data_IF_757159911551
#
_entry.id   IF_757159911551
#
_cell.length_a   1.000
_cell.length_b   1.000
_cell.length_c   1.000
_cell.angle_alpha   90.00
_cell.angle_beta   90.00
_cell.angle_gamma   90.00
#
_symmetry.space_group_name_H-M   'P 1'
#
loop_
_entity.id
_entity.type
_entity.pdbx_description
1 polymer ?
#
# COMPACT_ATOMS: atom_id res chain seq x y z
N UNK A 1 8.97 17.99 -7.67
CA UNK A 1 8.30 17.24 -9.20
C UNK A 1 7.29 16.39 -9.11
N UNK A 2 6.67 16.44 -9.66
CA UNK A 2 5.50 15.37 -10.25
C UNK A 2 5.71 13.76 -10.65
N UNK A 3 6.21 12.74 -10.27
CA UNK A 3 6.45 11.84 -11.08
C UNK A 3 4.93 10.87 -10.89
N UNK A 4 4.97 10.28 -12.05
CA UNK A 4 3.76 9.03 -12.56
C UNK A 4 4.30 8.11 -12.91
N UNK A 5 3.47 6.81 -13.34
CA UNK A 5 3.55 5.48 -13.81
C UNK A 5 2.00 5.15 -14.56
N UNK A 6 2.21 5.02 -15.74
CA UNK A 6 1.15 4.06 -15.94
C UNK A 6 1.13 2.53 -15.87
N UNK A 7 -0.20 2.09 -15.40
CA UNK A 7 0.04 0.70 -15.27
C UNK A 7 -1.58 -0.01 -16.36
N UNK A 8 -1.00 -0.64 -16.92
CA UNK A 8 -2.14 -1.48 -17.81
C UNK A 8 -3.06 -2.50 -17.19
N UNK A 9 -3.98 -2.81 -17.82
CA UNK A 9 -5.22 -3.69 -17.50
C UNK A 9 -5.27 -3.60 -16.19
N UNK A 10 -5.41 -2.27 -15.31
CA UNK A 10 -5.49 -2.24 -13.79
C UNK A 10 -6.59 -1.00 -13.81
N UNK A 11 -7.65 -1.36 -13.02
CA UNK A 11 -8.70 -0.06 -12.48
C UNK A 11 -7.80 0.76 -11.28
N UNK A 12 -8.68 2.12 -11.31
CA UNK A 12 -8.51 2.91 -10.44
C UNK A 12 -8.63 2.14 -9.04
N UNK A 13 -9.79 1.56 -8.81
CA UNK A 13 -10.58 0.63 -7.35
C UNK A 13 -9.25 -0.10 -6.91
N UNK A 14 -8.84 -1.13 -8.16
CA UNK A 14 -7.93 -1.72 -7.85
C UNK A 14 -6.12 -1.34 -7.00
N UNK A 15 -6.12 -0.58 -7.85
CA UNK A 15 -4.95 0.77 -7.80
C UNK A 15 -5.05 1.47 -5.90
N UNK A 16 -6.66 1.73 -6.02
CA UNK A 16 -6.80 2.41 -4.50
C UNK A 16 -6.31 1.46 -3.68
N UNK A 17 -6.98 0.12 -3.74
CA UNK A 17 -7.29 -0.79 -2.45
C UNK A 17 -5.74 -0.99 -2.40
N UNK A 18 -4.28 -1.02 -3.18
CA UNK A 18 -3.03 -1.57 -2.94
C UNK A 18 -2.62 -0.32 -1.76
N UNK A 19 -3.29 1.02 -2.33
CA UNK A 19 -2.51 2.48 -2.13
C UNK A 19 -3.16 2.76 -0.13
N UNK A 20 -4.52 2.34 -0.24
CA UNK A 20 -4.93 2.48 0.55
C UNK A 20 -4.93 1.22 2.26
N UNK A 21 -4.18 0.14 1.71
CA UNK A 21 -3.89 -0.85 2.77
C UNK A 21 -3.09 -0.42 3.38
N UNK A 22 -2.61 0.78 4.38
CA UNK A 22 -1.79 1.25 5.08
C UNK A 22 -0.48 0.23 5.68
N UNK A 23 -1.11 -0.73 6.62
CA UNK A 23 -0.13 -2.03 7.08
C UNK A 23 0.22 -2.46 5.97
N UNK A 24 -0.13 -3.05 4.97
CA UNK A 24 0.38 -3.84 3.76
C UNK A 24 1.45 -3.36 3.30
N UNK A 25 2.02 -1.53 3.38
CA UNK A 25 2.78 -0.90 2.96
C UNK A 25 4.61 -1.80 3.00
N UNK A 26 4.80 -2.40 4.91
CA UNK A 26 5.75 -3.09 4.76
C UNK A 26 5.93 -4.11 3.68
N UNK A 27 4.96 -4.75 2.61
CA UNK A 27 5.21 -5.42 1.60
C UNK A 27 6.00 -5.55 0.45
N UNK A 28 5.81 -4.00 -0.24
CA UNK A 28 6.17 -3.51 -0.82
C UNK A 28 6.74 -1.76 -1.44
N UNK A 29 6.73 -1.36 0.09
CA UNK A 29 7.40 -0.09 -0.15
C UNK A 29 9.38 -0.84 0.74
N UNK A 30 9.80 -0.25 -0.40
CA UNK A 30 11.28 -1.28 0.07
C UNK A 30 11.76 -0.23 1.42
N UNK A 31 11.65 1.12 1.48
CA UNK A 31 11.97 2.21 2.50
C UNK A 31 10.85 1.86 3.85
N UNK A 32 10.12 1.05 4.17
CA UNK A 32 8.99 1.25 5.11
C UNK A 32 9.51 -0.61 5.36
N UNK A 33 9.60 -0.16 7.10
CA UNK A 33 10.04 -1.23 7.96
C UNK A 33 9.14 -1.44 8.84
N UNK A 34 7.91 -1.07 9.44
CA UNK A 34 7.09 -0.99 9.88
C UNK A 34 5.89 -0.07 9.81
N UNK A 35 4.87 -0.50 9.75
CA UNK A 35 3.29 0.43 9.11
C UNK A 35 2.16 -0.44 10.44
N UNK A 36 1.74 0.60 10.98
CA UNK A 36 0.28 0.29 11.59
C UNK A 36 -0.47 1.08 11.76
N UNK A 37 -1.62 0.93 11.20
CA UNK A 37 -3.13 2.03 11.30
C UNK A 37 -3.03 1.87 12.86
N UNK A 38 -3.01 2.91 13.31
CA UNK A 38 -3.90 3.27 14.68
C UNK A 38 -5.04 3.96 14.86
N UNK A 39 -5.67 4.59 14.17
CA UNK A 39 -7.19 5.61 14.30
C UNK A 39 -7.33 5.77 12.83
N UNK A 40 -8.81 5.53 13.06
CA UNK A 40 -10.10 5.73 11.77
C UNK A 40 -10.92 6.21 11.72
N UNK A 41 -11.15 7.25 11.22
CA UNK A 41 -12.45 8.32 11.29
C UNK A 41 -12.87 8.29 9.80
N UNK A 42 -13.98 7.71 9.55
CA UNK A 42 -14.53 7.83 8.10
C UNK A 42 -13.14 7.45 7.33
N UNK A 43 -13.22 8.63 6.17
CA UNK A 43 -11.93 8.77 5.43
C UNK A 43 -10.83 9.30 5.89
N UNK A 44 -10.52 9.38 6.95
CA UNK A 44 -9.17 9.91 7.79
C UNK A 44 -8.88 8.48 8.12
N UNK A 45 -7.29 8.20 8.30
CA UNK A 45 -6.53 7.22 8.97
C UNK A 45 -5.38 8.41 9.53
N UNK A 46 -4.80 7.55 10.43
CA UNK A 46 -3.69 7.60 11.15
C UNK A 46 -2.93 6.42 11.10
N UNK A 47 -1.57 6.56 11.33
CA UNK A 47 -0.92 5.62 10.70
C UNK A 47 0.71 5.92 11.37
N UNK A 48 1.40 5.21 12.12
CA UNK A 48 2.50 5.05 12.62
C UNK A 48 3.39 4.22 11.12
N UNK A 49 4.57 5.12 10.67
CA UNK A 49 5.35 4.27 9.90
C UNK A 49 6.79 4.30 10.71
N UNK A 50 7.88 3.22 10.34
CA UNK A 50 9.35 2.87 10.41
C UNK A 50 10.02 3.68 9.35
N UNK A 51 10.65 4.47 8.89
CA UNK A 51 10.98 4.39 7.80
C UNK A 51 12.73 5.03 7.85
N UNK A 52 13.62 4.24 7.92
CA UNK A 52 15.14 4.56 8.76
C UNK A 52 15.37 5.63 7.26
N UNK A 53 15.46 5.42 6.24
CA UNK A 53 15.90 5.95 4.65
C UNK A 53 15.14 7.79 4.84
N UNK A 54 14.22 8.05 5.63
CA UNK A 54 13.34 8.76 5.74
C UNK A 54 13.45 9.79 6.93
N UNK A 55 13.38 8.97 8.12
CA UNK A 55 13.81 9.69 9.63
C UNK A 55 14.06 8.26 10.46
N UNK A 56 14.83 8.61 11.26
CA UNK A 56 15.66 7.28 12.36
C UNK A 56 14.32 7.05 13.42
N UNK A 57 13.50 8.03 13.25
CA UNK A 57 12.17 7.56 14.80
C UNK A 57 11.24 7.36 13.92
N UNK A 58 9.94 6.23 14.64
CA UNK A 58 9.00 6.35 13.86
C UNK A 58 7.86 7.80 14.05
N UNK A 59 7.15 7.66 13.04
CA UNK A 59 6.61 8.91 12.99
C UNK A 59 4.92 8.57 12.51
N UNK A 60 4.02 9.44 12.57
CA UNK A 60 2.75 9.47 12.14
C UNK A 60 2.33 10.20 11.08
N UNK A 61 1.76 9.50 10.42
CA UNK A 61 1.10 10.57 9.02
C UNK A 61 -0.38 10.21 9.53
N UNK A 62 -1.14 11.72 8.99
CA UNK A 62 -3.08 11.64 8.57
C UNK A 62 -2.67 11.54 7.43
N UNK A 63 -3.83 10.66 6.40
CA UNK A 63 -4.39 10.73 5.84
C UNK A 63 -5.35 10.75 5.40
N UNK A 64 -5.79 11.65 4.58
CA UNK A 64 -7.03 11.61 4.13
C UNK A 64 -7.56 11.01 2.29
N UNK A 65 -8.27 10.20 2.56
CA UNK A 65 -8.86 9.67 1.25
C UNK A 65 -9.80 9.89 0.34
N UNK A 66 -9.59 9.42 -0.63
CA UNK A 66 -10.85 10.12 -1.71
C UNK A 66 -11.04 9.42 -2.44
N UNK A 67 -11.35 8.33 -2.08
CA UNK A 67 -11.82 6.81 -3.06
C UNK A 67 -12.60 7.47 -4.71
N UNK A 68 -12.09 6.26 -5.33
CA UNK A 68 -10.73 5.49 -5.89
C UNK A 68 -10.01 7.00 -6.63
N UNK A 69 -9.82 7.83 -6.25
CA UNK A 69 -9.33 8.97 -6.81
C UNK A 69 -7.94 9.48 -6.34
N UNK A 70 -7.91 9.66 -5.15
CA UNK A 70 -6.94 10.14 -4.27
C UNK A 70 -6.39 9.88 -2.94
N UNK A 71 -5.25 9.89 -2.07
CA UNK A 71 -5.23 9.89 -1.20
C UNK A 71 -3.91 10.89 -0.89
N UNK A 72 -4.06 11.70 0.13
CA UNK A 72 -3.40 13.11 0.91
C UNK A 72 -2.80 12.64 2.26
N UNK A 73 -1.37 12.73 2.42
CA UNK A 73 -0.60 12.43 3.37
C UNK A 73 -0.03 13.65 3.90
N UNK A 74 -0.12 13.85 5.58
CA UNK A 74 0.68 14.82 6.42
C UNK A 74 1.26 14.23 7.73
N UNK A 75 2.25 14.77 7.57
CA UNK A 75 2.55 14.37 9.10
C UNK A 75 2.16 14.90 10.44
N UNK A 76 1.60 14.26 11.27
CA UNK A 76 1.19 14.47 12.84
C UNK A 76 1.98 14.23 13.82
N UNK A 77 1.95 15.38 14.92
CA UNK A 77 2.57 14.78 16.07
C UNK A 77 3.91 15.61 16.49
N UNK A 78 3.74 15.50 17.68
CA UNK A 78 5.56 15.72 18.15
C UNK A 78 6.39 14.47 18.34
N UNK A 79 7.67 14.56 18.11
CA UNK A 79 8.37 13.47 18.51
C UNK A 79 8.90 14.08 20.41
N UNK A 80 8.00 13.24 20.76
CA UNK A 80 8.25 13.56 22.35
C UNK A 80 9.15 13.76 23.00
N UNK A 81 10.37 12.78 22.14
CA UNK A 81 11.86 12.55 23.49
C UNK A 81 12.63 13.76 22.47
N UNK A 82 12.73 14.02 21.02
CA UNK A 82 13.45 15.14 20.87
C UNK A 82 13.06 16.66 21.04
N UNK A 83 11.46 17.23 21.60
CA UNK A 83 10.83 18.38 21.27
C UNK A 83 10.73 18.85 20.31
N UNK A 84 11.16 18.73 18.74
CA UNK A 84 11.13 18.55 17.50
C UNK A 84 10.01 18.80 17.01
N UNK A 85 9.11 20.12 16.49
CA UNK A 85 7.85 19.67 15.98
C UNK A 85 8.04 19.21 14.58
N UNK A 86 6.91 18.54 13.68
CA UNK A 86 6.47 18.82 12.76
C UNK A 86 8.24 18.77 11.44
N UNK A 87 8.65 17.11 10.98
CA UNK A 87 9.95 17.61 9.98
C UNK A 87 8.90 17.97 8.91
N UNK A 88 8.08 18.23 8.36
CA UNK A 88 7.66 18.66 7.33
C UNK A 88 7.72 17.65 6.23
N UNK A 89 6.86 16.42 6.61
CA UNK A 89 7.08 15.27 5.46
C UNK A 89 5.15 15.02 5.14
N UNK A 90 4.82 16.03 3.78
CA UNK A 90 3.42 15.67 3.44
C UNK A 90 3.40 15.51 1.80
N UNK A 91 2.51 14.81 1.16
CA UNK A 91 2.11 14.34 -0.49
C UNK A 91 0.73 14.02 -0.77
N UNK A 92 0.75 13.46 -1.41
CA UNK A 92 -0.50 12.78 -2.38
C UNK A 92 0.14 11.75 -3.40
N UNK A 93 -1.11 10.82 -3.70
CA UNK A 93 -1.50 9.90 -4.46
C UNK A 93 -2.30 10.49 -5.10
N UNK A 94 -2.70 10.69 -6.78
CA UNK A 94 -3.71 10.56 -7.49
C UNK A 94 -4.05 9.55 -8.66
N UNK A 95 -4.68 8.86 -8.78
CA UNK A 95 -5.03 7.63 -9.74
C UNK A 95 -6.19 8.64 -10.46
N UNK A 96 -6.10 8.32 -11.74
CA UNK A 96 -6.44 8.74 -12.93
C UNK A 96 -6.86 7.81 -13.96
N UNK A 97 -8.05 7.42 -14.70
CA UNK A 97 -7.76 6.65 -15.79
C UNK A 97 -6.67 6.74 -17.11
N UNK A 98 -5.82 6.23 -17.88
CA UNK A 98 -4.78 6.22 -18.64
C UNK A 98 -5.55 6.78 -19.47
N UNK A 99 -4.99 7.71 -20.06
CA UNK A 99 -5.55 8.89 -21.57
C UNK A 99 -5.40 8.28 -22.55
N UNK A 100 -4.57 6.51 -22.57
CA UNK A 100 -4.36 6.00 -23.59
C UNK A 100 -5.67 4.98 -23.52
N UNK A 101 -6.51 4.79 -22.63
CA UNK A 101 -7.81 3.73 -22.67
C UNK A 101 -7.67 2.93 -22.18
N UNK A 102 -6.33 2.22 -22.07
CA UNK A 102 -6.22 0.60 -21.14
C UNK A 102 -5.41 0.90 -19.97
N UNK A 103 -5.67 1.25 -18.93
CA UNK A 103 -5.14 1.16 -17.48
C UNK A 103 -5.61 2.10 -16.23
N UNK A 104 -4.47 2.79 -15.58
CA UNK A 104 -4.53 3.74 -14.69
C UNK A 104 -3.51 4.42 -14.80
N UNK A 105 -3.60 5.78 -14.33
CA UNK A 105 -2.14 6.14 -14.28
C UNK A 105 -2.01 6.96 -12.66
N UNK A 106 -1.42 6.18 -12.10
CA UNK A 106 -0.94 7.34 -10.69
C UNK A 106 0.10 7.99 -10.80
N UNK A 107 0.16 9.30 -10.30
CA UNK A 107 0.83 10.31 -10.30
C UNK A 107 0.97 11.15 -8.93
N UNK A 108 1.98 11.80 -7.97
CA UNK A 108 1.69 12.84 -6.86
C UNK A 108 3.21 13.24 -6.52
N UNK A 109 2.87 13.51 -5.45
CA UNK A 109 4.41 14.02 -5.03
C UNK A 109 4.67 14.20 -3.34
N UNK A 110 5.78 13.39 -3.32
CA UNK A 110 6.13 13.42 -1.86
C UNK A 110 7.29 14.62 -1.16
N UNK A 111 6.72 15.26 0.06
CA UNK A 111 7.88 16.73 -0.01
C UNK A 111 8.45 16.26 1.72
N UNK A 112 9.09 15.94 2.03
CA UNK A 112 10.39 16.41 3.13
C UNK A 112 11.03 17.63 3.11
N UNK A 113 10.77 18.29 3.86
CA UNK A 113 11.54 19.94 4.65
C UNK A 113 13.28 19.38 4.42
N UNK A 114 13.63 18.32 5.73
CA UNK A 114 14.96 18.11 5.85
C UNK A 114 15.89 17.84 4.37
N UNK A 115 15.15 17.07 3.33
CA UNK A 115 15.85 16.41 2.57
C UNK A 115 15.16 15.88 1.11
N UNK A 116 14.67 17.36 0.61
CA UNK A 116 13.22 17.47 -1.10
C UNK A 116 14.13 16.07 -1.87
N UNK A 117 15.19 15.86 -2.17
CA UNK A 117 16.06 15.09 -2.80
C UNK A 117 15.64 13.54 -2.86
N UNK A 118 15.88 13.20 -1.35
CA UNK A 118 15.64 12.32 -0.49
C UNK A 118 13.72 11.70 -0.92
N UNK A 119 13.30 12.63 -0.75
CA UNK A 119 11.63 12.19 -1.04
C UNK A 119 11.47 12.07 -2.32
N UNK A 120 11.82 12.52 -3.33
CA UNK A 120 11.67 12.55 -4.68
C UNK A 120 12.14 11.11 -4.77
N UNK A 121 13.35 10.68 -4.67
CA UNK A 121 13.74 9.35 -4.90
C UNK A 121 12.88 8.32 -4.40
N UNK A 122 12.77 8.68 -2.90
CA UNK A 122 11.70 7.35 -2.26
C UNK A 122 10.64 7.49 -3.14
N UNK A 123 10.09 8.48 -3.34
CA UNK A 123 8.40 8.44 -3.95
C UNK A 123 8.53 7.85 -5.13
N UNK A 124 9.67 8.29 -6.12
CA UNK A 124 9.32 7.53 -7.56
C UNK A 124 10.30 5.86 -7.61
N UNK A 125 10.74 5.09 -6.16
CA UNK A 125 11.10 4.15 -5.98
C UNK A 125 9.49 3.42 -5.35
N UNK A 126 8.87 3.95 -4.91
CA UNK A 126 7.55 3.46 -4.63
C UNK A 126 6.25 3.26 -5.95
N UNK A 127 6.30 4.21 -6.93
CA UNK A 127 6.06 3.86 -7.63
C UNK A 127 6.54 3.34 -8.97
N UNK A 128 7.79 3.01 -8.90
CA UNK A 128 8.58 1.93 -9.78
C UNK A 128 7.94 0.52 -9.02
N UNK A 129 8.03 0.30 -7.78
CA UNK A 129 7.39 -1.02 -7.22
C UNK A 129 5.75 -1.51 -7.58
N UNK A 130 4.98 -0.35 -7.79
CA UNK A 130 3.74 -0.19 -8.01
C UNK A 130 4.07 -1.00 -9.22
N UNK A 131 4.72 -0.25 -9.92
CA UNK A 131 4.80 -0.49 -11.67
C UNK A 131 4.77 -1.69 -11.69
N UNK A 132 5.93 -2.61 -11.34
CA UNK A 132 6.50 -3.63 -10.92
C UNK A 132 4.89 -4.98 -10.10
N UNK A 133 4.42 -4.93 -9.37
CA UNK A 133 3.44 -5.16 -8.52
C UNK A 133 2.76 -5.60 -9.57
N UNK A 134 2.07 -4.41 -10.67
CA UNK A 134 1.12 -4.96 -11.34
C UNK A 134 1.14 -5.40 -12.75
N UNK A 135 2.68 -5.44 -13.16
CA UNK A 135 3.10 -5.67 -14.41
C UNK A 135 3.56 -7.54 -14.26
N UNK A 136 3.45 -8.09 -13.27
CA UNK A 136 4.01 -9.78 -12.46
C UNK A 136 2.48 -10.18 -13.56
N UNK A 137 2.24 -11.12 -14.60
CA UNK A 137 1.39 -11.62 -14.82
C UNK A 137 0.54 -12.62 -13.96
N UNK A 138 -0.11 -12.02 -13.38
CA UNK A 138 -1.48 -12.80 -12.28
C UNK A 138 -2.12 -13.94 -13.42
N UNK A 139 -1.75 -15.22 -12.88
CA UNK A 139 -2.16 -16.38 -13.10
C UNK A 139 -3.30 -16.19 -12.26
N UNK A 140 -4.14 -15.79 -12.05
CA UNK A 140 -5.56 -16.46 -11.54
C UNK A 140 -6.46 -16.65 -12.04
N UNK A 141 -7.13 -17.43 -12.44
CA UNK A 141 -7.98 -18.06 -13.20
C UNK A 141 -9.29 -17.89 -11.65
N UNK A 142 -10.37 -17.03 -11.58
CA UNK A 142 -11.14 -16.57 -10.78
C UNK A 142 -11.93 -17.73 -10.41
N UNK A 143 -12.12 -18.01 -8.95
CA UNK A 143 -13.38 -18.43 -8.18
C UNK A 143 -13.15 -18.06 -7.26
N UNK A 144 -13.82 -16.99 -6.77
CA UNK A 144 -14.09 -16.30 -5.42
C UNK A 144 -15.33 -16.94 -4.57
N UNK A 145 -15.12 -17.91 -3.34
CA UNK A 145 -16.14 -17.89 -2.60
C UNK A 145 -15.75 -17.05 -0.83
N UNK A 146 -16.64 -16.68 -0.55
CA UNK A 146 -16.70 -15.54 0.93
C UNK A 146 -16.77 -16.99 1.79
N UNK A 147 -15.68 -16.66 3.26
CA UNK A 147 -15.57 -17.50 3.71
C UNK A 147 -16.09 -17.23 5.29
N UNK A 148 -17.58 -17.90 4.90
CA UNK A 148 -18.67 -18.60 5.95
C UNK A 148 -18.96 -19.81 6.20
N UNK A 149 -17.76 -20.16 7.11
CA UNK A 149 -17.92 -21.79 6.88
C UNK A 149 -16.26 -22.60 6.52
N UNK A 150 -15.72 -22.34 7.52
CA UNK A 150 -13.71 -23.27 7.02
C UNK A 150 -15.16 -24.94 7.79
N UNK A 151 -15.52 -26.05 6.87
CA UNK A 151 -16.12 -27.11 6.92
C UNK A 151 -14.94 -28.10 7.32
N UNK A 152 -15.03 -28.76 8.16
CA UNK A 152 -14.08 -29.75 8.30
C UNK A 152 -13.65 -30.55 7.09
N UNK A 153 -14.22 -30.67 5.79
CA UNK A 153 -13.58 -31.23 4.40
C UNK A 153 -11.99 -30.39 4.51
N UNK A 154 -12.50 -28.98 4.26
CA UNK A 154 -11.02 -28.90 4.24
C UNK A 154 -9.65 -29.09 4.85
N UNK A 155 -9.88 -29.15 6.56
CA UNK A 155 -9.03 -29.93 7.39
C UNK A 155 -8.25 -31.73 6.90
N UNK A 156 -9.17 -32.17 6.10
CA UNK A 156 -9.15 -33.48 5.50
C UNK A 156 -8.04 -33.07 4.27
N UNK A 157 -8.32 -32.15 3.78
CA UNK A 157 -7.84 -32.15 2.30
C UNK A 157 -6.34 -31.54 2.56
N UNK A 158 -5.97 -30.96 4.00
CA UNK A 158 -4.40 -30.45 3.86
C UNK A 158 -3.70 -32.16 4.82
N UNK A 159 -3.95 -33.05 4.60
CA UNK A 159 -3.44 -34.29 5.65
C UNK A 159 -2.78 -34.56 4.11
N UNK A 160 -4.14 -34.99 3.31
CA UNK A 160 -3.71 -36.11 2.38
C UNK A 160 -2.38 -35.80 0.97
N UNK A 161 -2.60 -34.14 0.57
CA UNK A 161 -1.91 -33.70 -0.96
C UNK A 161 -2.00 -32.13 -0.44
N UNK A 162 -0.53 -31.98 -0.77
CA UNK A 162 0.23 -30.94 -0.71
C UNK A 162 -0.44 -29.80 -1.26
N UNK A 163 -0.74 -28.68 -0.48
CA UNK A 163 -1.20 -27.85 -0.66
C UNK A 163 -0.29 -26.20 -0.35
N UNK A 164 -0.09 -25.30 -0.89
CA UNK A 164 0.41 -24.41 -0.80
C UNK A 164 -0.47 -23.24 -0.54
N UNK A 165 -0.51 -22.43 0.72
CA UNK A 165 -1.72 -21.37 1.18
C UNK A 165 -0.88 -20.29 1.59
N UNK A 166 -1.87 -19.12 1.18
CA UNK A 166 -1.22 -18.19 0.91
C UNK A 166 -2.31 -16.86 1.97
N UNK A 167 -2.31 -16.17 2.81
CA UNK A 167 -2.78 -15.37 3.43
C UNK A 167 -2.56 -13.64 3.13
N UNK A 168 -3.81 -13.58 2.53
CA UNK A 168 -3.81 -11.75 2.95
C UNK A 168 -5.10 -11.41 3.45
N UNK A 169 -4.40 -10.85 4.59
CA UNK A 169 -5.65 -10.11 5.86
C UNK A 169 -6.65 -11.51 6.48
N UNK A 170 -8.04 -11.31 7.03
CA UNK A 170 -8.58 -11.78 6.77
C UNK A 170 -8.94 -12.91 5.42
N UNK A 171 -8.65 -13.09 4.44
CA UNK A 171 -8.95 -13.90 3.57
C UNK A 171 -7.36 -14.79 3.22
N UNK A 172 -8.15 -15.98 2.59
CA UNK A 172 -6.97 -16.73 1.62
C UNK A 172 -6.76 -17.38 0.66
N UNK A 173 -6.01 -17.73 0.46
CA UNK A 173 -5.73 -18.36 -1.20
C UNK A 173 -4.96 -19.58 -0.97
N UNK A 174 -5.67 -20.81 -1.45
CA UNK A 174 -4.64 -22.26 -1.55
C UNK A 174 -4.43 -22.58 -3.01
N UNK A 175 -3.62 -23.70 -3.16
CA UNK A 175 -3.46 -23.84 -4.82
C UNK A 175 -2.72 -25.26 -4.23
N UNK A 176 -3.08 -26.62 -4.86
CA UNK A 176 -2.92 -27.91 -5.35
C UNK A 176 -1.02 -27.84 -5.53
N UNK A 177 0.04 -28.32 -5.02
CA UNK A 177 1.30 -28.87 -5.63
C UNK A 177 0.68 -30.00 -5.92
N UNK A 178 0.91 -29.91 -6.97
CA UNK A 178 1.16 -31.27 -8.02
C UNK A 178 2.77 -31.70 -7.84
#
# INVERSE_FOLDING_TARGET
MRSSVNINNTTKEQVFNVLYDFNGYVEWMPDIQDASVIAQEGDIFVADFCSPELMEEKYQLEFVCSRPTSITFKQIGIFEETGKHFNGLYGSWNIIDSPEGNGTTISGAMHYKPNTKMSNLIFQRRLDMLSQMFSQPSTFTQDFQPLSGLDADIKEAFQAEGFAVWFLGSKYLYKKVE
#
